data_IF_967724751370
#
_entry.id   IF_967724751370
#
_cell.length_a   1.000
_cell.length_b   1.000
_cell.length_c   1.000
_cell.angle_alpha   90.00
_cell.angle_beta   90.00
_cell.angle_gamma   90.00
#
_symmetry.space_group_name_H-M   'P 1'
#
loop_
_entity.id
_entity.type
_entity.pdbx_description
1 polymer ?
#
# COMPACT_ATOMS: atom_id res chain seq x y z
N UNK A 1 30.82 10.06 -35.30
CA UNK A 1 30.05 11.20 -35.42
C UNK A 1 28.09 10.57 -35.35
N UNK A 2 28.43 9.41 -36.08
CA UNK A 2 26.82 8.76 -36.93
C UNK A 2 26.07 8.14 -35.71
N UNK A 3 26.50 7.57 -34.94
CA UNK A 3 25.81 6.70 -33.24
C UNK A 3 25.13 8.16 -32.55
N UNK A 4 25.17 9.27 -32.63
CA UNK A 4 24.04 10.17 -32.14
C UNK A 4 22.92 10.52 -32.67
N UNK A 5 23.42 11.02 -33.89
CA UNK A 5 22.15 11.47 -34.77
C UNK A 5 21.54 9.93 -35.51
N UNK A 6 21.54 8.78 -35.44
CA UNK A 6 20.75 7.92 -35.58
C UNK A 6 20.05 7.36 -34.39
N UNK A 7 20.35 7.93 -33.28
CA UNK A 7 19.77 7.68 -32.11
C UNK A 7 18.69 8.87 -31.97
N UNK A 8 18.93 9.44 -32.14
CA UNK A 8 18.03 11.39 -32.42
C UNK A 8 16.45 10.80 -33.19
N UNK A 9 17.44 10.32 -34.40
CA UNK A 9 16.36 10.09 -35.57
C UNK A 9 15.70 9.04 -35.16
N UNK A 10 15.85 8.06 -34.21
CA UNK A 10 15.10 6.76 -34.16
C UNK A 10 14.17 7.39 -32.37
N UNK A 11 14.66 8.36 -31.74
CA UNK A 11 13.87 8.93 -30.36
C UNK A 11 12.43 9.81 -31.27
N UNK A 12 13.10 10.29 -32.21
CA UNK A 12 12.27 11.42 -32.72
C UNK A 12 10.77 10.28 -33.54
N UNK A 13 11.54 9.35 -34.08
CA UNK A 13 10.24 8.58 -34.79
C UNK A 13 9.18 7.88 -33.50
N UNK A 14 10.00 7.23 -32.89
CA UNK A 14 8.96 6.48 -31.26
C UNK A 14 7.89 7.78 -30.86
N UNK A 15 8.86 9.25 -30.47
CA UNK A 15 8.15 9.60 -30.02
C UNK A 15 6.75 10.32 -31.18
N UNK A 16 6.81 10.69 -32.18
CA UNK A 16 5.60 10.94 -33.08
C UNK A 16 4.81 10.14 -33.16
N UNK A 17 5.22 8.57 -33.03
CA UNK A 17 4.35 7.55 -32.76
C UNK A 17 3.40 7.72 -31.34
N UNK A 18 3.92 8.36 -30.60
CA UNK A 18 3.84 8.46 -29.13
C UNK A 18 2.38 9.43 -29.24
N UNK A 19 2.88 10.37 -29.94
CA UNK A 19 1.54 11.25 -29.77
C UNK A 19 0.72 11.10 -30.84
N UNK A 20 1.02 10.49 -31.81
CA UNK A 20 -0.54 9.88 -32.78
C UNK A 20 -1.76 8.71 -31.89
N UNK A 21 -0.46 7.56 -31.07
CA UNK A 21 -0.99 6.90 -30.17
C UNK A 21 -2.00 7.88 -29.36
N UNK A 22 -1.50 9.05 -28.35
CA UNK A 22 -1.98 9.64 -27.43
C UNK A 22 -3.64 10.56 -27.84
N UNK A 23 -3.13 10.80 -29.15
CA UNK A 23 -4.31 11.53 -29.79
C UNK A 23 -5.55 10.83 -30.43
N UNK A 24 -5.12 9.71 -30.93
CA UNK A 24 -6.30 8.22 -30.89
C UNK A 24 -7.28 8.03 -29.90
N UNK A 25 -6.00 8.11 -28.38
CA UNK A 25 -7.05 7.57 -26.84
C UNK A 25 -7.49 8.71 -26.78
N UNK A 26 -7.40 10.31 -26.87
CA UNK A 26 -8.08 11.52 -26.35
C UNK A 26 -9.46 11.09 -27.15
N UNK A 27 -9.34 11.12 -28.19
CA UNK A 27 -10.49 10.88 -29.64
C UNK A 27 -11.57 9.71 -28.95
N UNK A 28 -10.84 8.48 -28.25
CA UNK A 28 -11.73 7.78 -28.29
C UNK A 28 -12.68 7.69 -26.69
N UNK A 29 -11.84 8.37 -25.80
CA UNK A 29 -11.83 8.67 -24.38
C UNK A 29 -13.07 9.64 -25.32
N UNK A 30 -12.97 11.26 -25.68
CA UNK A 30 -14.13 12.10 -25.95
C UNK A 30 -15.40 11.20 -26.48
N UNK A 31 -15.61 10.32 -27.73
CA UNK A 31 -16.57 9.90 -28.51
C UNK A 31 -17.31 8.57 -26.96
N UNK A 32 -16.58 8.59 -26.00
CA UNK A 32 -17.38 7.73 -25.08
C UNK A 32 -17.90 8.73 -23.77
N UNK A 33 -17.60 9.79 -23.64
CA UNK A 33 -18.09 11.15 -22.98
C UNK A 33 -17.18 10.83 -21.97
N UNK A 34 -15.91 10.08 -21.99
CA UNK A 34 -14.99 10.36 -20.54
C UNK A 34 -14.37 11.20 -20.40
N UNK A 35 -14.64 12.37 -19.63
CA UNK A 35 -13.95 13.93 -19.74
C UNK A 35 -12.31 13.83 -18.57
N UNK A 36 -11.21 13.58 -19.53
CA UNK A 36 -9.80 13.54 -19.12
C UNK A 36 -9.20 15.21 -18.86
N UNK A 37 -8.57 15.22 -17.55
CA UNK A 37 -7.52 16.40 -17.74
C UNK A 37 -6.41 16.50 -18.47
N UNK A 38 -6.38 17.41 -19.55
CA UNK A 38 -4.75 17.04 -20.22
C UNK A 38 -3.83 17.57 -19.46
N UNK A 39 -3.01 17.27 -18.86
CA UNK A 39 -1.53 17.74 -18.15
C UNK A 39 -1.12 18.17 -19.00
N UNK A 40 -1.15 19.64 -18.62
CA UNK A 40 0.15 20.61 -19.74
C UNK A 40 1.03 20.19 -18.94
N UNK A 41 2.03 19.74 -19.57
CA UNK A 41 3.37 20.06 -18.83
C UNK A 41 3.98 21.33 -18.82
N UNK A 42 3.73 22.16 -17.60
CA UNK A 42 4.16 23.43 -17.55
C UNK A 42 5.59 23.18 -16.94
N UNK A 43 6.20 23.81 -17.21
CA UNK A 43 8.16 23.99 -17.19
C UNK A 43 8.25 23.67 -15.35
N UNK A 44 9.14 22.85 -15.32
CA UNK A 44 9.89 22.40 -13.95
C UNK A 44 10.01 23.56 -12.86
N UNK A 45 9.13 24.12 -12.71
CA UNK A 45 9.33 24.90 -11.50
C UNK A 45 8.24 25.22 -10.91
N UNK A 46 6.42 24.90 -10.89
CA UNK A 46 5.38 25.44 -9.93
C UNK A 46 4.47 24.35 -10.60
N UNK A 47 4.24 23.22 -9.94
CA UNK A 47 3.01 22.98 -9.78
C UNK A 47 2.99 21.51 -9.48
N UNK A 48 3.07 21.06 -8.60
CA UNK A 48 2.61 19.55 -8.30
C UNK A 48 1.09 19.98 -7.25
N UNK A 49 0.16 21.21 -7.16
CA UNK A 49 -0.76 21.69 -7.02
C UNK A 49 -1.83 21.10 -8.06
N UNK A 50 -2.89 20.56 -7.60
CA UNK A 50 -3.87 20.29 -7.95
C UNK A 50 -4.29 19.04 -9.03
N UNK A 51 -4.01 18.07 -8.97
CA UNK A 51 -4.98 16.92 -9.59
C UNK A 51 -5.85 16.80 -8.30
N UNK A 52 -6.83 17.64 -8.77
CA UNK A 52 -8.26 17.21 -7.85
C UNK A 52 -8.24 15.66 -8.34
N UNK A 53 -8.27 14.70 -7.59
CA UNK A 53 -8.96 13.58 -7.08
C UNK A 53 -10.46 13.58 -7.16
N UNK A 54 -11.34 13.10 -7.88
CA UNK A 54 -13.10 12.87 -7.28
C UNK A 54 -12.92 12.60 -5.79
N UNK A 55 -13.50 13.44 -4.60
CA UNK A 55 -13.61 12.99 -3.61
C UNK A 55 -14.84 11.70 -3.47
N UNK A 56 -14.12 10.56 -4.11
CA UNK A 56 -14.74 9.82 -3.61
C UNK A 56 -15.19 9.42 -2.26
N UNK A 57 -16.27 9.79 -1.45
CA UNK A 57 -16.90 9.32 -0.14
C UNK A 57 -17.30 7.86 -0.17
N UNK A 58 -16.38 6.94 -0.01
CA UNK A 58 -16.70 5.57 0.75
C UNK A 58 -17.45 5.74 2.21
N UNK A 59 -18.22 5.01 2.49
CA UNK A 59 -18.84 4.59 3.41
C UNK A 59 -17.67 3.71 4.45
N UNK A 60 -17.66 3.89 5.93
CA UNK A 60 -16.89 2.64 6.60
C UNK A 60 -16.27 1.45 5.80
N UNK A 61 -17.29 0.41 6.06
CA UNK A 61 -18.02 -0.39 5.68
C UNK A 61 -16.84 -0.71 3.96
N UNK A 62 -17.34 -0.11 3.19
CA UNK A 62 -16.52 0.58 1.59
C UNK A 62 -14.97 0.17 1.92
N UNK A 63 -14.62 0.80 2.61
CA UNK A 63 -13.17 1.48 3.14
C UNK A 63 -12.22 -0.30 3.73
N UNK A 64 -13.41 -0.86 4.54
CA UNK A 64 -12.29 -1.64 5.13
C UNK A 64 -12.88 -2.72 4.21
N UNK A 65 -13.68 -3.02 3.08
CA UNK A 65 -13.65 -3.69 2.07
C UNK A 65 -12.63 -3.90 0.76
N UNK A 66 -12.20 -2.67 0.92
CA UNK A 66 -11.71 -1.95 -0.17
C UNK A 66 -10.21 -2.74 0.24
N UNK A 67 -9.54 -2.05 1.82
CA UNK A 67 -8.50 -2.64 2.17
C UNK A 67 -8.39 -3.90 2.45
N UNK A 68 -9.18 -5.43 2.56
CA UNK A 68 -9.20 -6.40 2.51
C UNK A 68 -8.73 -6.81 0.92
N UNK A 69 -9.05 -6.61 0.11
CA UNK A 69 -9.37 -6.54 -1.14
C UNK A 69 -7.83 -6.30 -1.82
N UNK A 70 -7.06 -4.88 -1.07
CA UNK A 70 -5.83 -4.71 -1.48
C UNK A 70 -4.73 -5.00 -0.96
N UNK A 71 -5.31 -5.35 0.39
CA UNK A 71 -3.80 -5.91 1.48
C UNK A 71 -4.17 -7.41 1.42
N UNK A 72 -4.29 -8.57 0.76
CA UNK A 72 -4.48 -9.83 0.93
C UNK A 72 -2.93 -10.73 1.81
N UNK A 73 -3.72 -11.03 2.88
CA UNK A 73 -2.56 -11.43 3.58
C UNK A 73 -2.43 -12.66 4.27
N UNK A 74 -2.10 -13.16 5.04
CA UNK A 74 -2.54 -14.50 6.13
C UNK A 74 -3.73 -13.30 7.13
N UNK A 75 -4.57 -14.60 7.04
CA UNK A 75 -5.61 -14.18 8.05
C UNK A 75 -5.69 -14.48 9.05
N UNK A 76 -4.76 -15.80 9.47
CA UNK A 76 -4.64 -16.39 11.22
C UNK A 76 -3.65 -15.57 11.57
N UNK A 77 -3.13 -14.45 11.22
CA UNK A 77 -2.19 -13.60 11.87
C UNK A 77 -1.78 -12.39 11.70
N UNK A 78 -1.55 -10.89 12.18
CA UNK A 78 -1.33 -9.68 11.59
C UNK A 78 -0.33 -9.25 12.87
N UNK A 79 0.49 -8.27 12.21
CA UNK A 79 1.19 -7.72 13.20
C UNK A 79 0.70 -6.43 13.70
N UNK A 80 1.02 -5.42 14.82
CA UNK A 80 0.35 -4.48 15.38
C UNK A 80 1.94 -3.68 15.77
N UNK A 81 2.05 -2.58 15.79
CA UNK A 81 2.74 -1.46 15.72
C UNK A 81 2.75 -1.45 17.30
N UNK A 82 4.24 -1.39 17.93
CA UNK A 82 4.43 -0.70 19.55
C UNK A 82 5.57 0.48 19.53
N UNK A 83 5.05 1.35 19.98
CA UNK A 83 6.05 2.47 20.33
C UNK A 83 6.52 2.31 21.90
N UNK A 84 7.48 2.22 22.39
CA UNK A 84 8.38 2.99 23.83
C UNK A 84 8.81 4.15 23.65
N UNK A 85 7.94 5.29 24.29
CA UNK A 85 8.31 6.70 24.72
C UNK A 85 9.70 6.68 25.58
N UNK A 86 9.88 6.13 26.42
CA UNK A 86 11.58 6.25 27.28
C UNK A 86 12.26 5.84 26.26
N UNK A 87 12.76 5.30 25.33
CA UNK A 87 13.33 4.27 24.58
C UNK A 87 13.40 5.24 22.87
N UNK A 88 12.83 5.69 22.96
CA UNK A 88 11.93 6.44 21.40
C UNK A 88 12.12 5.43 20.19
N UNK A 89 12.15 3.97 20.33
CA UNK A 89 12.37 2.83 19.86
C UNK A 89 10.30 2.18 19.43
N UNK A 90 10.47 1.93 18.16
CA UNK A 90 9.31 1.31 18.07
C UNK A 90 10.12 0.15 17.14
N UNK A 91 8.38 -0.64 16.20
CA UNK A 91 8.52 -1.60 15.61
C UNK A 91 7.49 -2.44 15.75
N UNK A 92 7.45 -3.77 15.20
CA UNK A 92 6.04 -4.67 14.73
C UNK A 92 5.98 -5.68 15.41
N UNK A 93 5.42 -6.29 15.83
CA UNK A 93 5.00 -7.50 16.71
C UNK A 93 3.89 -8.36 16.43
N UNK A 94 3.62 -9.62 16.55
CA UNK A 94 2.44 -9.94 15.95
C UNK A 94 1.91 -10.36 16.82
N UNK A 95 0.24 -10.11 17.27
CA UNK A 95 -1.10 -9.87 17.60
C UNK A 95 -1.14 -11.32 18.21
N UNK A 96 -0.89 -11.24 19.70
CA UNK A 96 -1.26 -12.78 20.40
C UNK A 96 -2.30 -12.31 21.17
N UNK A 97 -3.12 -13.25 21.55
CA UNK A 97 -4.21 -13.62 22.68
C UNK A 97 -3.98 -13.60 24.20
N UNK A 98 -2.99 -14.33 24.23
CA UNK A 98 -2.40 -14.66 25.52
C UNK A 98 -1.47 -13.66 25.66
N UNK A 99 -1.08 -12.30 25.47
CA UNK A 99 -0.44 -11.19 25.63
C UNK A 99 -0.39 -11.32 26.62
N UNK A 100 0.77 -10.82 27.63
CA UNK A 100 0.76 -10.43 29.23
C UNK A 100 -0.17 -11.32 30.06
N UNK A 101 -1.17 -12.31 29.89
CA UNK A 101 -1.68 -12.97 30.82
C UNK A 101 -0.27 -13.83 31.81
N UNK A 102 -1.13 -13.28 33.01
CA UNK A 102 -0.36 -14.73 33.95
C UNK A 102 -0.20 -15.78 33.90
N UNK A 103 1.15 -16.52 34.26
CA UNK A 103 0.99 -17.91 33.90
C UNK A 103 1.01 -18.50 32.81
N UNK A 104 1.10 -18.02 31.46
CA UNK A 104 0.99 -17.95 30.36
C UNK A 104 2.10 -17.50 29.31
N UNK A 105 1.94 -16.00 29.54
CA UNK A 105 3.25 -15.26 28.78
C UNK A 105 3.68 -14.81 29.73
N UNK A 106 5.26 -14.87 29.63
CA UNK A 106 6.51 -14.56 29.95
C UNK A 106 7.53 -14.12 28.85
N UNK A 107 7.29 -12.91 28.55
CA UNK A 107 8.04 -12.15 27.59
C UNK A 107 9.50 -11.89 28.01
N UNK A 108 9.09 -11.99 29.09
CA UNK A 108 11.14 -11.13 30.07
C UNK A 108 11.96 -12.69 29.80
N UNK A 109 11.25 -13.91 29.72
CA UNK A 109 12.26 -15.23 29.90
C UNK A 109 11.98 -16.07 28.37
N UNK A 110 11.06 -15.51 27.26
CA UNK A 110 11.04 -16.23 25.54
C UNK A 110 10.65 -14.95 24.82
N UNK A 111 11.20 -15.43 23.48
CA UNK A 111 10.86 -14.65 22.42
C UNK A 111 9.74 -14.86 22.24
N UNK A 112 8.39 -14.08 21.37
CA UNK A 112 7.52 -14.41 21.10
C UNK A 112 7.27 -15.90 20.12
N UNK A 113 8.41 -15.66 19.16
CA UNK A 113 8.79 -16.41 18.29
C UNK A 113 8.68 -18.11 18.66
N UNK A 114 9.57 -18.20 19.95
CA UNK A 114 9.40 -19.38 20.30
C UNK A 114 8.58 -19.92 21.19
N UNK A 115 7.50 -18.90 21.80
CA UNK A 115 6.97 -19.21 22.64
C UNK A 115 5.98 -20.04 22.53
N UNK A 116 5.83 -21.40 23.56
CA UNK A 116 5.01 -22.53 23.29
C UNK A 116 4.05 -22.17 23.65
N UNK A 117 3.14 -21.49 24.15
CA UNK A 117 2.16 -20.68 24.20
C UNK A 117 1.15 -19.65 23.64
N UNK A 118 2.07 -19.52 22.40
CA UNK A 118 1.44 -18.44 21.28
C UNK A 118 0.03 -18.89 20.87
N UNK A 119 -0.55 -17.45 20.76
CA UNK A 119 -2.01 -17.63 20.21
C UNK A 119 -2.09 -16.73 19.21
N UNK A 120 -2.06 -16.71 17.98
CA UNK A 120 -2.13 -15.54 17.20
C UNK A 120 -3.45 -15.26 17.01
N UNK A 121 -3.72 -13.77 16.68
CA UNK A 121 -5.34 -13.32 17.06
C UNK A 121 -5.40 -13.01 15.12
N UNK A 122 -6.52 -13.35 14.92
CA UNK A 122 -7.09 -13.02 13.46
C UNK A 122 -7.57 -11.25 13.18
N UNK A 123 -7.17 -10.87 11.96
CA UNK A 123 -7.71 -9.77 11.91
C UNK A 123 -8.63 -9.70 11.62
N UNK A 124 -9.39 -8.57 12.67
CA UNK A 124 -10.77 -8.12 13.12
C UNK A 124 -11.32 -7.02 11.55
N UNK A 125 -12.58 -6.92 11.34
CA UNK A 125 -12.80 -5.26 10.99
C UNK A 125 -12.55 -3.69 11.88
N UNK A 126 -12.55 -4.53 13.51
CA UNK A 126 -12.55 -3.56 14.40
C UNK A 126 -10.72 -3.00 14.09
N UNK A 127 -9.99 -4.05 13.88
CA UNK A 127 -8.58 -3.77 13.83
C UNK A 127 -8.57 -2.80 12.90
N UNK A 128 -9.06 -2.96 11.74
CA UNK A 128 -8.64 -2.54 10.12
C UNK A 128 -9.35 -1.19 10.78
N UNK A 129 -10.74 -1.24 10.90
CA UNK A 129 -11.57 0.94 11.01
C UNK A 129 -10.40 1.43 12.29
N UNK A 130 -9.65 0.53 13.24
CA UNK A 130 -8.87 1.45 14.35
C UNK A 130 -7.57 2.19 13.05
N UNK A 131 -6.84 1.16 12.52
CA UNK A 131 -5.83 1.62 11.77
C UNK A 131 -6.39 2.62 10.32
N UNK A 132 -7.45 2.52 10.28
CA UNK A 132 -7.84 3.48 9.53
C UNK A 132 -8.34 4.80 9.87
N UNK A 133 -8.39 5.02 11.17
CA UNK A 133 -8.74 6.15 11.94
C UNK A 133 -7.62 7.11 12.40
N UNK A 134 -6.66 6.30 12.70
CA UNK A 134 -5.19 6.96 13.14
C UNK A 134 -5.29 8.02 13.90
N UNK A 135 -5.86 7.32 15.47
CA UNK A 135 -6.58 8.14 16.40
C UNK A 135 -4.71 8.11 17.40
N UNK A 136 -4.25 7.24 17.27
CA UNK A 136 -3.33 7.10 18.25
C UNK A 136 -2.15 7.66 17.91
N UNK A 137 -1.31 8.97 18.87
CA UNK A 137 -0.63 9.87 18.51
C UNK A 137 0.78 8.83 18.73
N UNK A 138 1.11 7.98 19.30
CA UNK A 138 2.31 6.95 19.02
C UNK A 138 2.09 6.26 17.98
N UNK A 139 1.22 6.37 17.02
CA UNK A 139 0.64 4.84 15.92
C UNK A 139 0.73 3.43 16.17
N UNK A 140 0.33 3.36 17.60
CA UNK A 140 -0.22 1.78 17.75
C UNK A 140 -0.85 1.13 17.25
N UNK A 141 -1.83 1.67 16.33
CA UNK A 141 -3.37 1.73 15.58
C UNK A 141 -2.58 1.08 14.51
N UNK A 142 -1.39 1.59 14.05
CA UNK A 142 -0.90 0.74 12.77
C UNK A 142 -1.03 -0.99 12.84
N UNK A 143 -1.27 -1.63 11.68
CA UNK A 143 -1.62 -2.64 11.37
C UNK A 143 -0.79 -3.19 10.81
N UNK A 144 0.20 -4.50 10.56
CA UNK A 144 1.19 -4.78 9.69
C UNK A 144 0.42 -6.11 8.75
N UNK A 145 0.65 -6.73 7.89
CA UNK A 145 0.01 -7.90 7.36
C UNK A 145 1.12 -8.80 6.92
N UNK A 146 0.96 -10.04 7.46
CA UNK A 146 1.77 -11.11 6.66
C UNK A 146 1.76 -11.57 5.55
N UNK A 147 2.40 -11.68 4.27
CA UNK A 147 2.36 -12.38 2.84
C UNK A 147 2.00 -13.79 3.15
N UNK A 148 1.45 -14.02 2.60
CA UNK A 148 1.15 -15.95 2.20
C UNK A 148 2.27 -15.90 1.62
N UNK A 149 3.12 -17.13 1.74
CA UNK A 149 3.78 -17.41 0.80
C UNK A 149 3.28 -18.48 -0.23
N UNK A 150 1.99 -18.49 -0.86
CA UNK A 150 1.47 -18.71 -1.52
C UNK A 150 1.81 -17.92 -2.93
N UNK A 151 1.42 -16.48 -2.49
CA UNK A 151 1.91 -15.60 -3.47
C UNK A 151 3.20 -15.09 -3.64
N UNK A 152 4.60 -15.94 -2.98
CA UNK A 152 5.79 -15.47 -3.49
C UNK A 152 6.20 -16.33 -4.61
N UNK A 153 5.92 -17.54 -4.41
CA UNK A 153 6.09 -19.00 -5.30
C UNK A 153 5.91 -18.93 -6.72
N UNK A 154 5.34 -17.84 -7.52
CA UNK A 154 5.46 -17.72 -8.69
C UNK A 154 6.18 -16.52 -8.86
N UNK A 155 7.49 -17.00 -10.13
CA UNK A 155 8.23 -16.31 -10.94
C UNK A 155 7.15 -16.40 -11.62
N UNK A 156 6.72 -15.20 -12.25
CA UNK A 156 6.57 -15.36 -13.70
C UNK A 156 7.24 -15.65 -14.59
N UNK A 157 7.38 -16.42 -15.27
CA UNK A 157 7.87 -17.35 -16.62
C UNK A 157 7.52 -16.67 -17.47
N UNK A 158 7.81 -15.06 -18.06
CA UNK A 158 7.99 -14.66 -19.38
C UNK A 158 8.73 -15.49 -20.57
#
# INVERSE_FOLDING_TARGET
>A
MDSFQEKYNALVIKYNALLAENEKLKSILSQHGIVYSSIKCADESTAFSSITYPQIKLSLDEKIALFRNFFKGRDDVFARRWFNKATEKGGYQPVCINEWRRGICDKKKHKCAECPNRNFATLTNQDIYRHLEGKDENGCDVIGLYLSLIHISEPTRQ
#
